data_IF_245268221449
#
_entry.id   IF_245268221449
#
_cell.length_a   1.000
_cell.length_b   1.000
_cell.length_c   1.000
_cell.angle_alpha   90.00
_cell.angle_beta   90.00
_cell.angle_gamma   90.00
#
_symmetry.space_group_name_H-M   'P 1'
#
loop_
_entity.id
_entity.type
_entity.pdbx_description
1 polymer ?
#
# COMPACT_ATOMS: atom_id res chain seq x y z
N UNK A 1 -11.57 -10.68 -2.88
CA UNK A 1 -11.33 -9.18 -2.68
C UNK A 1 -10.78 -8.65 -3.81
N UNK A 2 -10.77 -7.39 -4.16
CA UNK A 2 -10.52 -6.92 -5.07
C UNK A 2 -9.38 -5.68 -4.18
N UNK A 3 -8.36 -5.70 -4.42
CA UNK A 3 -6.73 -5.27 -3.51
C UNK A 3 -6.29 -4.08 -4.53
N UNK A 4 -6.69 -3.20 -3.89
CA UNK A 4 -5.55 -2.04 -4.80
C UNK A 4 -4.68 -1.51 -3.74
N UNK A 5 -3.60 -1.54 -4.25
CA UNK A 5 -2.20 -1.49 -4.32
C UNK A 5 -1.69 -0.38 -4.50
N UNK A 6 -0.47 0.03 -3.79
CA UNK A 6 0.09 1.52 -3.59
C UNK A 6 1.61 1.77 -2.53
N UNK A 7 2.17 2.72 -3.35
CA UNK A 7 3.20 3.12 -2.16
C UNK A 7 3.89 4.79 -2.68
N UNK A 8 5.15 4.35 -1.96
CA UNK A 8 5.35 5.97 -2.36
C UNK A 8 7.19 5.37 -2.90
N UNK A 9 7.65 3.87 -2.66
CA UNK A 9 8.72 3.49 -3.26
C UNK A 9 9.07 3.15 -4.27
N UNK A 10 7.99 2.90 -5.28
CA UNK A 10 7.55 2.91 -6.75
C UNK A 10 7.47 1.84 -6.63
N UNK A 11 6.69 1.82 -8.43
CA UNK A 11 5.99 0.44 -9.01
C UNK A 11 6.80 -0.65 -8.68
N UNK A 12 8.38 -0.58 -9.15
CA UNK A 12 9.00 -1.70 -9.02
C UNK A 12 9.61 -2.08 -7.61
N UNK A 13 9.00 -2.03 -6.54
CA UNK A 13 9.96 -2.04 -5.20
C UNK A 13 9.30 -3.27 -4.59
N UNK A 14 10.42 -3.59 -3.85
CA UNK A 14 10.17 -4.85 -3.16
C UNK A 14 8.95 -5.07 -2.14
N UNK A 15 8.30 -4.20 -1.47
CA UNK A 15 7.16 -3.74 -0.93
C UNK A 15 6.34 -4.31 -1.63
N UNK A 16 5.83 -3.74 -2.95
CA UNK A 16 4.67 -3.53 -2.98
C UNK A 16 4.09 -5.27 -4.19
N UNK A 17 5.71 -5.75 -4.45
CA UNK A 17 5.73 -6.77 -5.09
C UNK A 17 5.64 -7.50 -4.13
N UNK A 18 6.10 -7.78 -2.93
CA UNK A 18 5.80 -8.81 -1.67
C UNK A 18 4.20 -8.25 -1.88
N UNK A 19 3.26 -7.52 -1.22
CA UNK A 19 2.30 -7.48 -1.40
C UNK A 19 0.96 -8.09 -2.17
N UNK A 20 1.88 -7.69 -3.45
CA UNK A 20 1.01 -8.10 -4.67
C UNK A 20 1.00 -9.85 -4.77
N UNK A 21 2.28 -10.26 -4.46
CA UNK A 21 2.45 -11.91 -4.61
C UNK A 21 1.49 -12.73 -3.09
N UNK A 22 1.54 -11.97 -1.89
CA UNK A 22 1.00 -12.43 -1.21
C UNK A 22 -0.54 -12.10 -1.20
N UNK A 23 -1.07 -11.60 -1.99
CA UNK A 23 -2.52 -11.16 -2.35
C UNK A 23 -3.07 -11.99 -3.17
N UNK A 24 -1.77 -12.23 -4.29
CA UNK A 24 -2.41 -13.23 -5.80
C UNK A 24 -2.61 -14.54 -4.46
N UNK A 25 -1.16 -15.22 -4.13
CA UNK A 25 -1.53 -16.58 -3.34
C UNK A 25 -2.72 -16.73 -2.54
N UNK A 26 -3.31 -15.62 -2.25
CA UNK A 26 -5.04 -16.20 -1.10
C UNK A 26 -6.10 -15.74 -2.21
N UNK A 27 -5.84 -15.59 -3.31
CA UNK A 27 -6.69 -15.67 -4.31
C UNK A 27 -7.53 -14.41 -4.32
N UNK A 28 -6.90 -13.47 -4.04
CA UNK A 28 -7.33 -11.94 -4.65
C UNK A 28 -6.86 -11.37 -5.76
N UNK A 29 -7.67 -10.29 -6.46
CA UNK A 29 -7.65 -9.90 -7.70
C UNK A 29 -6.91 -8.43 -6.85
N UNK A 30 -5.85 -8.19 -7.71
CA UNK A 30 -5.07 -7.17 -7.60
C UNK A 30 -4.87 -5.68 -8.45
N UNK A 31 -5.27 -4.69 -8.22
CA UNK A 31 -4.47 -3.36 -8.92
C UNK A 31 -3.49 -2.89 -8.49
N UNK A 32 -2.64 -2.48 -9.10
CA UNK A 32 -1.23 -2.04 -8.67
C UNK A 32 -1.30 -0.30 -9.42
N UNK A 33 -1.04 0.42 -8.65
CA UNK A 33 -1.20 1.96 -9.06
C UNK A 33 0.38 2.61 -7.92
N UNK A 34 1.04 2.57 -8.63
CA UNK A 34 2.61 3.60 -7.96
C UNK A 34 2.90 4.92 -8.79
N UNK A 35 4.22 5.51 -7.77
CA UNK A 35 4.80 6.00 -8.51
C UNK A 35 5.48 5.77 -9.87
N UNK A 36 6.36 6.28 -10.99
CA UNK A 36 7.14 5.53 -11.26
C UNK A 36 9.01 5.42 -10.63
N UNK A 37 8.50 6.26 -9.77
CA UNK A 37 9.83 6.70 -9.36
C UNK A 37 9.51 6.91 -7.82
N UNK A 38 10.41 6.65 -6.90
CA UNK A 38 9.99 6.91 -5.02
C UNK A 38 10.04 8.02 -4.81
N UNK A 39 8.99 8.50 -3.86
CA UNK A 39 8.27 9.73 -3.95
C UNK A 39 8.63 10.14 -1.85
N UNK A 40 9.68 9.46 -1.55
CA UNK A 40 10.02 9.77 0.09
C UNK A 40 9.51 11.08 0.55
N UNK A 41 8.95 11.25 1.76
CA UNK A 41 8.62 12.53 2.27
C UNK A 41 7.24 13.29 1.35
N UNK A 42 6.58 12.87 0.39
CA UNK A 42 5.55 13.49 0.06
C UNK A 42 4.32 13.21 0.78
N UNK A 43 4.55 13.13 1.83
CA UNK A 43 3.02 13.52 2.89
C UNK A 43 1.69 13.10 2.08
N UNK A 44 1.01 13.85 2.10
CA UNK A 44 -0.78 13.85 1.28
C UNK A 44 -0.28 14.88 0.34
N UNK A 45 0.58 14.98 0.03
CA UNK A 45 0.82 16.03 -1.68
C UNK A 45 -0.14 15.69 -2.95
N UNK A 46 -0.45 16.46 -3.43
CA UNK A 46 -1.27 15.36 -4.77
C UNK A 46 -0.96 16.99 -6.13
N UNK A 47 -1.15 16.44 -7.48
CA UNK A 47 -0.79 17.29 -8.16
C UNK A 47 -1.65 18.05 -8.54
N UNK A 48 -2.06 19.67 -8.91
CA UNK A 48 -2.54 20.67 -9.37
C UNK A 48 -2.80 20.92 -10.95
N UNK A 49 -0.78 20.76 -11.36
CA UNK A 49 -1.42 21.89 -12.27
C UNK A 49 -0.10 21.14 -13.88
N UNK A 50 0.20 19.82 -13.41
CA UNK A 50 0.79 19.30 -14.00
C UNK A 50 -0.12 17.83 -15.14
N UNK A 51 0.56 17.09 -16.16
CA UNK A 51 -0.32 16.68 -16.49
C UNK A 51 0.55 15.21 -15.56
N UNK A 52 -0.15 14.24 -15.60
CA UNK A 52 0.24 12.79 -15.00
C UNK A 52 -0.01 11.67 -15.80
N UNK A 53 1.14 11.22 -16.44
CA UNK A 53 1.08 10.51 -17.63
C UNK A 53 1.04 8.63 -16.45
N UNK A 54 0.72 8.10 -16.87
CA UNK A 54 -0.16 6.59 -16.71
C UNK A 54 -0.08 5.82 -17.80
N UNK A 55 1.26 5.15 -16.81
CA UNK A 55 1.76 3.87 -18.14
C UNK A 55 1.86 2.35 -17.71
N UNK A 56 1.03 1.19 -18.24
CA UNK A 56 0.55 -0.74 -17.72
C UNK A 56 2.46 -0.26 -17.47
N UNK A 57 1.90 -1.20 -16.33
CA UNK A 57 3.55 -1.41 -15.83
C UNK A 57 3.81 -3.57 -15.91
N UNK A 58 3.76 -4.02 -16.65
CA UNK A 58 4.48 -5.60 -17.26
C UNK A 58 4.40 -6.34 -15.42
N UNK A 59 3.44 -7.17 -15.65
CA UNK A 59 3.36 -8.51 -14.54
C UNK A 59 2.60 -9.67 -14.98
N UNK A 60 3.39 -10.70 -14.81
CA UNK A 60 2.77 -11.90 -15.32
C UNK A 60 2.65 -12.30 -13.80
N UNK A 61 1.22 -12.24 -13.51
CA UNK A 61 0.70 -12.64 -12.55
C UNK A 61 -1.11 -12.83 -12.52
N UNK A 62 -1.51 -13.60 -12.81
CA UNK A 62 -2.98 -13.97 -13.15
C UNK A 62 -3.79 -12.77 -12.07
N UNK A 63 -5.15 -12.31 -12.63
CA UNK A 63 -5.59 -11.25 -11.65
C UNK A 63 -4.70 -10.33 -11.36
N UNK A 64 -4.28 -9.75 -12.15
CA UNK A 64 -3.34 -7.94 -11.08
C UNK A 64 -3.40 -7.89 -12.84
N UNK A 65 -3.28 -6.08 -12.23
CA UNK A 65 -2.88 -4.90 -13.49
C UNK A 65 -1.98 -4.46 -12.52
N UNK A 66 -1.50 -3.47 -13.19
CA UNK A 66 -0.53 -2.72 -12.98
C UNK A 66 -0.14 -1.34 -13.47
N UNK A 67 0.37 -0.58 -12.94
CA UNK A 67 -0.17 1.03 -13.41
C UNK A 67 1.27 1.91 -12.89
N UNK A 68 2.39 2.71 -13.93
CA UNK A 68 3.23 3.51 -13.31
C UNK A 68 2.67 4.55 -13.22
N UNK A 69 2.52 5.82 -12.69
CA UNK A 69 2.11 7.07 -12.85
C UNK A 69 3.47 8.23 -12.49
N UNK A 70 3.37 9.18 -13.25
CA UNK A 70 4.54 10.42 -12.74
C UNK A 70 4.22 11.17 -11.46
N UNK A 71 3.02 11.09 -10.66
CA UNK A 71 2.43 11.68 -9.75
C UNK A 71 2.84 11.56 -8.53
N UNK A 72 1.97 11.73 -7.58
CA UNK A 72 2.75 11.71 -6.19
C UNK A 72 1.67 10.08 -5.78
N UNK A 73 1.95 9.13 -4.58
CA UNK A 73 1.29 8.43 -3.82
C UNK A 73 -0.09 8.72 -3.95
N UNK A 74 -0.61 9.87 -3.36
CA UNK A 74 -1.85 10.27 -3.65
C UNK A 74 -2.32 10.60 -4.73
N UNK A 75 -1.80 10.58 -5.86
CA UNK A 75 -2.23 10.72 -6.92
C UNK A 75 -2.55 9.26 -7.62
N UNK A 76 -1.54 8.15 -7.44
CA UNK A 76 -1.63 6.99 -7.55
C UNK A 76 -2.87 6.63 -7.08
N UNK A 77 -3.87 7.06 -6.30
CA UNK A 77 -4.82 6.18 -5.45
C UNK A 77 -6.14 7.19 -6.18
N UNK A 78 -6.20 8.10 -6.15
CA UNK A 78 -7.41 9.34 -7.39
C UNK A 78 -6.82 8.86 -8.34
N UNK A 79 -6.00 8.39 -9.58
CA UNK A 79 -6.20 8.40 -10.88
C UNK A 79 -6.46 6.62 -10.46
N UNK A 80 -5.98 5.93 -9.77
CA UNK A 80 -6.20 4.12 -9.57
C UNK A 80 -7.90 4.47 -9.81
N UNK A 81 -8.27 4.88 -8.41
CA UNK A 81 -9.73 4.75 -7.93
C UNK A 81 -10.66 5.46 -8.73
N UNK A 82 -10.36 6.10 -9.91
CA UNK A 82 -11.21 6.65 -10.84
C UNK A 82 -11.28 6.26 -11.89
N UNK A 83 -9.87 5.80 -12.71
CA UNK A 83 -9.69 5.61 -13.99
C UNK A 83 -9.19 4.32 -14.14
N UNK A 84 -8.67 3.51 -13.44
CA UNK A 84 -8.21 2.54 -13.49
C UNK A 84 -8.91 1.39 -13.07
N UNK A 85 -9.53 0.80 -12.11
CA UNK A 85 -10.12 -0.15 -11.61
C UNK A 85 -11.16 -0.28 -12.39
N UNK A 86 -11.25 -1.90 -12.51
CA UNK A 86 -12.44 -2.35 -13.50
C UNK A 86 -13.54 -2.52 -12.53
N UNK A 87 -13.25 -2.49 -11.81
CA UNK A 87 -14.51 -3.42 -10.21
C UNK A 87 -14.48 -2.51 -9.19
N UNK A 88 -15.18 -2.52 -8.19
CA UNK A 88 -14.90 -1.98 -7.02
C UNK A 88 -14.13 -2.50 -6.28
N UNK A 89 -13.84 -1.41 -4.97
CA UNK A 89 -11.90 -1.82 -4.50
C UNK A 89 -12.73 -2.14 -3.30
N UNK A 90 -12.19 -2.96 -2.59
CA UNK A 90 -12.31 -3.89 -1.28
C UNK A 90 -11.66 -2.82 -0.13
N UNK A 91 -10.71 -2.72 -0.31
CA UNK A 91 -9.58 -2.18 0.42
C UNK A 91 -8.72 -1.50 -0.30
N UNK A 92 -7.89 -0.53 0.59
CA UNK A 92 -6.57 0.32 -0.41
C UNK A 92 -5.13 -0.26 0.65
N UNK A 93 -4.65 -0.89 0.18
CA UNK A 93 -3.02 -1.07 0.73
C UNK A 93 -2.07 -0.51 0.40
N UNK A 94 -1.38 0.18 1.24
CA UNK A 94 -0.20 1.21 0.59
C UNK A 94 1.05 0.50 1.45
N UNK A 95 2.12 0.30 0.56
CA UNK A 95 3.24 -0.39 1.36
C UNK A 95 3.65 -1.62 0.15
N UNK A 96 4.58 -2.47 1.12
CA UNK A 96 5.17 -2.09 2.13
C UNK A 96 6.66 -1.06 2.14
N UNK A 97 6.55 -0.08 3.02
CA UNK A 97 7.58 0.80 2.93
C UNK A 97 8.85 0.42 3.42
N UNK A 98 9.49 1.17 2.94
CA UNK A 98 11.10 0.44 3.39
C UNK A 98 11.32 1.84 4.64
N UNK A 99 11.26 1.66 5.68
CA UNK A 99 11.31 2.27 6.80
C UNK A 99 9.71 2.93 7.61
N UNK A 100 10.25 3.21 9.18
CA UNK A 100 8.82 3.01 9.80
C UNK A 100 8.12 4.81 9.55
N UNK A 101 6.97 4.23 9.53
CA UNK A 101 6.01 5.18 9.82
C UNK A 101 5.10 5.49 10.84
N UNK A 102 6.03 5.51 11.69
CA UNK A 102 5.40 6.06 13.40
C UNK A 102 5.63 7.42 13.82
N UNK A 103 4.87 7.82 14.91
CA UNK A 103 4.60 9.22 15.66
C UNK A 103 5.10 9.99 14.88
N UNK A 104 6.04 11.60 14.82
CA UNK A 104 5.75 12.30 13.48
C UNK A 104 6.17 11.97 12.43
N UNK A 105 6.75 11.00 12.04
CA UNK A 105 7.04 9.99 10.63
C UNK A 105 5.50 10.30 9.37
N UNK A 106 4.21 9.66 10.48
CA UNK A 106 3.16 9.60 9.58
C UNK A 106 2.94 10.81 9.17
N UNK A 107 2.92 11.96 9.50
CA UNK A 107 2.89 13.60 8.98
C UNK A 107 3.72 13.60 7.72
N UNK A 108 4.69 13.23 7.38
CA UNK A 108 5.67 13.39 5.77
C UNK A 108 5.45 11.66 5.19
N UNK A 109 4.98 10.92 5.29
CA UNK A 109 4.93 9.82 5.27
C UNK A 109 4.45 9.73 3.68
N UNK A 110 4.40 9.21 2.64
CA UNK A 110 3.65 8.98 1.27
C UNK A 110 3.08 7.92 1.40
N UNK A 111 3.37 7.16 2.11
CA UNK A 111 2.85 5.66 2.06
C UNK A 111 1.42 5.49 3.10
N UNK A 112 1.40 6.50 4.46
CA UNK A 112 0.05 7.05 5.03
C UNK A 112 -0.64 7.83 4.32
N UNK A 113 0.34 8.86 3.43
CA UNK A 113 -0.32 9.54 2.52
C UNK A 113 -1.51 9.02 1.18
N UNK A 114 -1.15 7.82 0.98
CA UNK A 114 -1.95 7.54 0.05
C UNK A 114 -2.91 6.27 0.83
N UNK A 115 -2.72 5.69 2.09
CA UNK A 115 -3.99 5.05 2.48
C UNK A 115 -4.98 6.04 3.01
N UNK A 116 -4.27 7.22 3.57
CA UNK A 116 -5.23 8.35 4.02
C UNK A 116 -5.92 8.95 2.72
N UNK A 117 -5.25 9.17 1.68
CA UNK A 117 -6.39 8.98 0.31
C UNK A 117 -7.65 8.10 -0.11
N UNK A 118 -7.23 6.84 0.10
CA UNK A 118 -7.81 5.18 0.26
C UNK A 118 -9.71 5.89 1.37
N UNK A 119 -9.04 5.95 2.67
CA UNK A 119 -9.55 6.58 3.17
C UNK A 119 -10.98 7.39 3.21
N UNK A 120 -10.25 8.39 2.66
CA UNK A 120 -11.13 9.99 1.88
C UNK A 120 -12.42 9.29 0.95
N UNK A 121 -12.00 7.98 -0.25
CA UNK A 121 -12.78 7.89 -0.91
C UNK A 121 -13.77 6.63 -0.13
N UNK A 122 -13.76 6.64 1.11
CA UNK A 122 -14.70 5.91 1.71
C UNK A 122 -14.11 4.38 1.93
N UNK A 123 -12.87 4.05 1.70
CA UNK A 123 -12.47 2.63 1.20
C UNK A 123 -11.74 2.73 2.66
N UNK A 124 -11.86 0.89 3.35
CA UNK A 124 -11.11 0.29 4.25
C UNK A 124 -9.75 0.70 3.39
N UNK A 125 -8.81 1.07 4.38
CA UNK A 125 -7.15 1.31 4.16
C UNK A 125 -6.34 0.98 5.36
N UNK A 126 -5.12 1.07 4.55
CA UNK A 126 -4.00 0.32 5.68
C UNK A 126 -2.61 0.61 5.17
N UNK A 127 -2.06 1.00 5.72
CA UNK A 127 -0.17 1.29 5.66
C UNK A 127 0.64 0.83 6.12
N UNK A 128 1.39 -0.11 5.62
CA UNK A 128 2.48 -0.98 6.19
C UNK A 128 3.63 -0.15 5.93
N UNK A 129 4.86 -0.70 7.17
CA UNK A 129 5.94 -0.10 7.46
C UNK A 129 6.64 -1.22 7.97
N UNK A 130 8.48 -1.69 7.49
CA UNK A 130 9.07 -2.75 7.97
C UNK A 130 10.42 -1.53 8.33
N UNK A 131 11.40 -2.21 9.12
CA UNK A 131 12.41 -1.52 9.28
C UNK A 131 13.57 -1.31 7.93
N UNK A 132 13.79 -0.18 7.83
CA UNK A 132 14.59 -0.39 6.54
C UNK A 132 15.87 -0.84 6.63
N UNK A 133 16.34 -2.47 7.34
CA UNK A 133 17.29 -3.07 7.16
C UNK A 133 16.82 -4.37 7.10
N UNK A 134 15.48 -4.75 6.85
CA UNK A 134 14.73 -5.99 6.51
C UNK A 134 14.73 -6.30 5.70
N UNK A 135 15.24 -7.47 5.75
CA UNK A 135 15.52 -8.87 4.71
C UNK A 135 14.36 -9.52 4.06
N UNK A 136 14.53 -9.66 2.27
CA UNK A 136 13.20 -9.94 1.59
C UNK A 136 12.45 -10.65 2.32
N UNK A 137 12.80 -11.55 3.32
CA UNK A 137 12.17 -12.52 3.67
C UNK A 137 11.08 -12.12 5.28
N UNK A 138 11.75 -11.12 5.32
CA UNK A 138 10.72 -10.40 6.75
C UNK A 138 9.76 -9.73 5.97
N UNK A 139 10.04 -8.49 5.06
CA UNK A 139 8.90 -8.11 4.08
C UNK A 139 7.75 -9.02 3.62
N UNK A 140 8.31 -10.27 2.74
CA UNK A 140 7.16 -10.93 2.58
C UNK A 140 6.56 -12.10 3.46
N UNK A 141 7.06 -12.18 5.03
CA UNK A 141 6.84 -12.01 5.93
C UNK A 141 5.56 -11.23 6.59
N UNK A 142 5.76 -10.15 6.96
CA UNK A 142 4.86 -8.85 6.98
C UNK A 142 3.91 -8.62 5.51
N UNK A 143 4.15 -8.68 4.29
CA UNK A 143 3.22 -8.82 3.17
C UNK A 143 2.00 -9.47 3.41
N UNK A 144 2.26 -10.72 3.81
CA UNK A 144 1.46 -12.21 3.94
C UNK A 144 0.92 -11.94 5.49
N UNK A 145 1.34 -11.45 6.12
CA UNK A 145 0.67 -10.86 7.51
C UNK A 145 -0.58 -10.00 7.11
N UNK A 146 0.59 -8.66 6.68
CA UNK A 146 -0.95 -7.58 5.86
C UNK A 146 -2.18 -7.85 5.21
N UNK A 147 -1.99 -8.91 4.32
CA UNK A 147 -2.60 -9.48 3.34
C UNK A 147 -4.12 -9.90 4.63
N UNK A 148 -3.76 -10.92 5.53
CA UNK A 148 -4.46 -11.81 6.25
C UNK A 148 -4.82 -10.55 7.15
N UNK A 149 -4.74 -9.44 7.55
CA UNK A 149 -5.22 -8.58 8.30
C UNK A 149 -6.44 -7.68 7.32
N UNK A 150 -5.74 -7.20 6.58
CA UNK A 150 -6.72 -6.64 5.23
C UNK A 150 -8.29 -7.22 4.74
N UNK A 151 -8.33 -8.91 4.89
CA UNK A 151 -9.37 -9.42 4.71
C UNK A 151 -10.16 -9.34 6.12
N UNK A 152 -9.90 -9.39 7.54
CA UNK A 152 -10.66 -9.09 8.58
C UNK A 152 -11.13 -7.48 8.37
N UNK A 153 -10.17 -6.43 8.27
CA UNK A 153 -10.10 -5.13 8.53
C UNK A 153 -10.88 -4.58 7.10
N UNK A 154 -10.89 -5.57 6.04
CA UNK A 154 -11.88 -4.75 5.16
C UNK A 154 -13.49 -4.89 5.35
N UNK A 155 -13.72 -5.80 6.26
CA UNK A 155 -15.49 -6.29 6.77
C UNK A 155 -15.57 -5.27 8.27
N UNK A 156 -14.80 -5.34 9.02
CA UNK A 156 -14.67 -4.41 9.66
C UNK A 156 -15.68 -3.37 10.09
N UNK A 157 -16.18 -3.02 10.97
CA UNK A 157 -16.79 -1.76 11.44
C UNK A 157 -15.69 -0.91 11.93
N UNK A 158 -15.73 -0.07 10.98
CA UNK A 158 -14.38 0.69 11.64
C UNK A 158 -14.96 2.10 11.46
N UNK A 159 -14.58 3.25 12.20
CA UNK A 159 -14.21 4.52 12.28
C UNK A 159 -13.98 4.98 10.73
N UNK A 160 -15.13 5.84 9.93
CA UNK A 160 -14.66 6.18 8.84
C UNK A 160 -13.47 7.39 8.82
N UNK A 161 -12.92 7.24 7.78
CA UNK A 161 -11.93 8.00 7.73
C UNK A 161 -10.55 7.72 8.06
N UNK A 162 -10.62 6.29 8.84
CA UNK A 162 -9.77 5.92 9.80
C UNK A 162 -8.58 4.77 9.19
N UNK A 163 -7.46 4.74 9.06
CA UNK A 163 -6.25 4.16 8.84
C UNK A 163 -5.58 3.38 9.28
N UNK A 164 -5.59 1.88 9.43
CA UNK A 164 -4.93 0.85 10.19
C UNK A 164 -3.34 1.11 9.53
N UNK A 165 -2.67 1.79 10.59
CA UNK A 165 -1.03 1.87 10.36
C UNK A 165 -0.45 0.79 11.22
N UNK A 166 0.46 0.26 10.28
CA UNK A 166 0.96 -1.34 10.59
C UNK A 166 2.51 -0.71 10.63
N UNK A 167 3.38 -1.21 11.84
CA UNK A 167 4.39 -1.03 11.46
C UNK A 167 5.35 -2.18 12.16
N UNK A 168 6.55 -2.91 11.40
CA UNK A 168 6.83 -4.64 12.22
C UNK A 168 8.69 -3.88 12.01
N UNK A 169 9.13 -4.63 13.29
CA UNK A 169 10.21 -4.41 13.73
C UNK A 169 11.53 -4.88 12.81
N UNK A 170 12.54 -4.85 13.12
CA UNK A 170 13.38 -5.86 12.48
C UNK A 170 13.79 -6.86 13.46
N UNK A 171 12.94 -7.98 13.27
CA UNK A 171 13.01 -8.95 13.68
C UNK A 171 12.89 -10.22 12.93
N UNK A 172 13.48 -11.02 13.29
CA UNK A 172 12.59 -12.53 12.47
C UNK A 172 11.53 -13.25 13.03
N UNK A 173 10.77 -13.30 11.84
CA UNK A 173 9.46 -14.00 11.92
C UNK A 173 9.26 -14.74 13.17
N UNK A 174 9.97 -14.99 13.53
CA UNK A 174 9.86 -16.72 14.94
C UNK A 174 9.89 -15.83 16.08
N UNK A 175 10.60 -14.73 15.98
CA UNK A 175 10.59 -14.00 17.52
C UNK A 175 9.74 -12.79 17.41
N UNK A 176 8.79 -12.35 16.67
CA UNK A 176 7.59 -11.66 16.50
C UNK A 176 6.67 -12.26 18.13
N UNK A 177 6.32 -10.96 18.06
CA UNK A 177 5.61 -10.96 19.54
C UNK A 177 3.92 -10.50 18.70
N UNK A 178 2.82 -10.93 19.43
CA UNK A 178 1.60 -10.51 18.84
C UNK A 178 1.33 -8.95 18.92
N UNK A 179 1.04 -8.56 17.70
CA UNK A 179 0.79 -6.94 17.53
C UNK A 179 0.04 -5.79 18.46
N UNK A 180 0.67 -5.14 19.29
CA UNK A 180 -0.53 -3.88 20.05
C UNK A 180 -0.19 -2.54 19.44
N UNK A 181 -1.62 -2.62 19.69
CA UNK A 181 -2.28 -0.94 19.72
C UNK A 181 -1.26 -0.23 20.57
N UNK A 182 -0.93 1.09 19.47
CA UNK A 182 0.18 2.36 20.24
C UNK A 182 -0.72 3.26 20.00
#
# INVERSE_FOLDING_TARGET
>A
MNIFLVNDDGIGSKGIMALMEAAVERGHEVTMCAPRYQQSAASHRFTLTEPIYVKEWPVDRPGCQAYAITGSPVDCVRVGLQQLVTRPVDIVLSGVNDGYNAGMAVHYSGTVGAAMEGALNHLPAMAVSIHHHADQGMIDHLARYAVRVAEKYARADTPPHTVLNINAPLLAPEKLLPPVYA
#
